data_IF_870928752731
#
_entry.id   IF_870928752731
#
_cell.length_a   1.000
_cell.length_b   1.000
_cell.length_c   1.000
_cell.angle_alpha   90.00
_cell.angle_beta   90.00
_cell.angle_gamma   90.00
#
_symmetry.space_group_name_H-M   'P 1'
#
loop_
_entity.id
_entity.type
_entity.pdbx_description
1 polymer ?
#
# COMPACT_ATOMS: atom_id res chain seq x y z
N UNK A 1 22.85 -1.76 10.16
CA UNK A 1 22.02 -1.94 9.22
C UNK A 1 20.82 -1.52 9.81
N UNK A 2 20.51 0.20 9.22
CA UNK A 2 19.45 0.89 10.12
C UNK A 2 19.09 2.42 9.43
N UNK A 3 18.13 2.26 7.99
CA UNK A 3 17.74 2.90 7.44
C UNK A 3 16.47 3.17 7.42
N UNK A 4 15.53 3.58 7.79
CA UNK A 4 14.39 2.97 7.70
C UNK A 4 13.59 2.69 6.40
N UNK A 5 13.14 1.84 6.01
CA UNK A 5 12.01 2.02 4.01
C UNK A 5 11.28 3.09 3.99
N UNK A 6 11.86 4.50 4.05
CA UNK A 6 11.14 6.02 3.93
C UNK A 6 10.35 5.75 2.79
N UNK A 7 9.81 6.40 2.68
CA UNK A 7 9.28 6.89 1.11
C UNK A 7 10.07 7.98 0.92
N UNK A 8 9.88 8.15 -0.50
CA UNK A 8 10.79 9.12 -1.17
C UNK A 8 9.93 10.80 -1.56
N UNK A 9 10.91 11.24 -1.42
CA UNK A 9 10.20 12.91 -1.66
C UNK A 9 9.01 12.77 -2.21
N UNK A 10 8.76 12.37 -3.39
CA UNK A 10 7.71 12.17 -4.01
C UNK A 10 6.39 11.26 -3.77
N UNK A 11 7.26 10.48 -3.36
CA UNK A 11 5.59 9.25 -2.35
C UNK A 11 5.14 9.99 -1.42
N UNK A 12 5.81 10.55 -1.06
CA UNK A 12 5.57 11.30 0.02
C UNK A 12 4.47 12.55 -0.04
N UNK A 13 4.11 13.05 -1.41
CA UNK A 13 3.53 13.96 -2.13
C UNK A 13 2.39 13.35 -2.45
N UNK A 14 2.08 12.12 -2.85
CA UNK A 14 1.15 10.98 -3.64
C UNK A 14 0.75 10.92 -2.09
N UNK A 15 1.04 10.60 -1.26
CA UNK A 15 0.75 10.46 0.02
C UNK A 15 -0.07 11.22 0.48
N UNK A 16 0.11 12.59 0.88
CA UNK A 16 -0.72 13.46 1.03
C UNK A 16 -1.73 13.72 0.08
N UNK A 17 -1.37 13.77 -1.30
CA UNK A 17 -2.40 14.21 -2.37
C UNK A 17 -3.78 13.29 -2.40
N UNK A 18 -3.11 11.64 -2.18
CA UNK A 18 -4.17 11.14 -1.88
C UNK A 18 -4.99 11.13 -0.41
N UNK A 19 -4.43 11.63 0.70
CA UNK A 19 -4.94 11.69 2.26
C UNK A 19 -6.25 12.58 1.30
N UNK A 20 -5.25 14.15 1.14
CA UNK A 20 -6.41 15.32 0.90
C UNK A 20 -7.76 14.83 0.11
N UNK A 21 -7.28 13.90 -0.74
CA UNK A 21 -8.58 13.46 -1.76
C UNK A 21 -9.29 12.34 -0.78
N UNK A 22 -9.33 11.55 0.11
CA UNK A 22 -10.11 11.10 1.18
C UNK A 22 -10.68 11.99 2.08
N UNK A 23 -10.24 12.77 2.68
CA UNK A 23 -10.86 13.72 3.66
C UNK A 23 -11.80 14.65 2.75
N UNK A 24 -11.78 15.23 1.76
CA UNK A 24 -12.49 16.15 0.58
C UNK A 24 -13.76 15.40 0.34
N UNK A 25 -14.01 13.93 0.46
CA UNK A 25 -14.89 13.40 -0.29
C UNK A 25 -15.76 13.39 0.75
N UNK A 26 -16.84 13.27 0.88
CA UNK A 26 -18.31 13.29 1.44
C UNK A 26 -19.04 12.35 0.71
N UNK A 27 -19.07 11.83 -0.06
CA UNK A 27 -19.76 10.32 -0.56
C UNK A 27 -19.65 8.91 0.04
N UNK A 28 -20.53 8.59 0.82
CA UNK A 28 -20.52 7.70 1.95
C UNK A 28 -19.59 6.56 0.73
N UNK A 29 -20.64 6.00 -0.77
CA UNK A 29 -20.59 5.33 -1.30
C UNK A 29 -19.17 5.40 -1.95
N UNK A 30 -18.82 6.42 -2.27
CA UNK A 30 -17.30 6.82 -2.76
C UNK A 30 -15.90 6.58 -1.87
N UNK A 31 -16.50 6.98 -0.30
CA UNK A 31 -15.46 6.39 0.41
C UNK A 31 -15.22 5.02 0.86
N UNK A 32 -16.68 3.99 0.80
CA UNK A 32 -16.65 2.54 1.24
C UNK A 32 -16.12 1.74 -0.34
N UNK A 33 -16.21 2.49 -1.29
CA UNK A 33 -15.41 1.72 -2.54
C UNK A 33 -13.84 2.02 -2.05
N UNK A 34 -13.19 3.11 -1.90
CA UNK A 34 -12.08 3.80 -1.67
C UNK A 34 -11.44 2.10 -0.32
N UNK A 35 -12.27 2.10 0.57
CA UNK A 35 -11.83 1.07 1.74
C UNK A 35 -11.63 -0.02 0.55
N UNK A 36 -12.64 -0.37 0.21
CA UNK A 36 -12.41 -1.66 -0.34
C UNK A 36 -11.73 -1.82 -1.21
N UNK A 37 -11.14 -0.61 -2.06
CA UNK A 37 -10.06 -0.88 -2.61
C UNK A 37 -8.52 -0.96 -2.47
N UNK A 38 -8.31 0.23 -0.61
CA UNK A 38 -7.13 -0.30 0.09
C UNK A 38 -6.97 -1.51 1.04
N UNK A 39 -8.24 -2.66 1.17
CA UNK A 39 -8.31 -3.57 1.68
C UNK A 39 -7.45 -4.53 0.88
N UNK A 40 -8.12 -4.27 -0.55
CA UNK A 40 -7.47 -5.36 -1.61
C UNK A 40 -5.91 -5.14 -1.95
N UNK A 41 -5.47 -4.07 -2.05
CA UNK A 41 -4.39 -3.08 -2.18
C UNK A 41 -3.46 -3.95 -1.02
N UNK A 42 -3.86 -4.02 -0.20
CA UNK A 42 -3.26 -4.06 1.45
C UNK A 42 -2.99 -6.02 1.61
N UNK A 43 -3.62 -6.63 0.93
CA UNK A 43 -3.83 -8.01 1.02
C UNK A 43 -2.22 -8.25 0.27
N UNK A 44 -3.16 -7.41 -1.45
CA UNK A 44 -2.03 -8.03 -2.74
C UNK A 44 -0.14 -7.46 -2.53
N UNK A 45 -0.20 -6.53 -1.50
CA UNK A 45 1.41 -6.10 -1.12
C UNK A 45 1.53 -7.20 -0.29
N UNK A 46 0.61 -7.88 0.99
CA UNK A 46 1.16 -8.65 2.30
C UNK A 46 1.67 -10.30 1.26
N UNK A 47 0.59 -10.53 -0.35
CA UNK A 47 0.95 -11.62 -0.88
C UNK A 47 2.03 -11.43 -1.46
N UNK A 48 2.62 -10.43 -2.37
CA UNK A 48 3.69 -9.87 -2.72
C UNK A 48 4.98 -10.33 -2.33
N UNK A 49 4.68 -9.55 -1.07
CA UNK A 49 6.04 -9.66 0.30
C UNK A 49 6.30 -11.18 0.58
N UNK A 50 5.12 -11.81 0.92
CA UNK A 50 5.45 -13.60 1.23
C UNK A 50 6.16 -14.20 0.10
N UNK A 51 5.47 -13.77 -1.14
CA UNK A 51 6.11 -14.49 -2.49
C UNK A 51 7.07 -14.12 -2.55
N UNK A 52 8.16 -12.80 -2.81
CA UNK A 52 9.62 -12.31 -2.69
C UNK A 52 9.99 -13.17 -1.56
N UNK A 53 9.55 -12.97 -0.09
CA UNK A 53 10.34 -14.03 1.23
C UNK A 53 10.45 -15.11 0.43
N UNK A 54 9.73 -15.85 0.07
CA UNK A 54 9.85 -17.61 -0.23
C UNK A 54 10.55 -17.62 -1.23
N UNK A 55 10.81 -16.92 -2.28
CA UNK A 55 11.89 -16.91 -3.51
C UNK A 55 13.22 -16.79 -3.18
N UNK A 56 13.77 -15.58 -1.99
CA UNK A 56 15.02 -15.22 -1.37
C UNK A 56 15.31 -16.56 -0.28
N UNK A 57 14.35 -17.52 0.28
CA UNK A 57 15.00 -18.21 0.76
C UNK A 57 15.18 -19.60 0.00
N UNK A 58 15.64 -19.55 -1.24
CA UNK A 58 16.32 -20.45 -2.06
C UNK A 58 15.85 -21.94 -1.48
N UNK A 59 14.42 -22.64 -1.64
CA UNK A 59 14.32 -24.02 -1.84
C UNK A 59 13.95 -24.64 -3.11
N UNK A 60 14.65 -25.02 -4.22
CA UNK A 60 14.13 -25.38 -5.48
C UNK A 60 13.25 -26.81 -4.97
N UNK A 61 12.10 -26.90 -5.64
CA UNK A 61 11.14 -28.15 -5.17
C UNK A 61 12.22 -29.71 -5.36
#
# INVERSE_FOLDING_TARGET
>A
MSNALGLSLGQQFELERMQRAIDAEADPQVLRGLAKQLLSAWHSQQAATRWVMQQQTGRPL
#
